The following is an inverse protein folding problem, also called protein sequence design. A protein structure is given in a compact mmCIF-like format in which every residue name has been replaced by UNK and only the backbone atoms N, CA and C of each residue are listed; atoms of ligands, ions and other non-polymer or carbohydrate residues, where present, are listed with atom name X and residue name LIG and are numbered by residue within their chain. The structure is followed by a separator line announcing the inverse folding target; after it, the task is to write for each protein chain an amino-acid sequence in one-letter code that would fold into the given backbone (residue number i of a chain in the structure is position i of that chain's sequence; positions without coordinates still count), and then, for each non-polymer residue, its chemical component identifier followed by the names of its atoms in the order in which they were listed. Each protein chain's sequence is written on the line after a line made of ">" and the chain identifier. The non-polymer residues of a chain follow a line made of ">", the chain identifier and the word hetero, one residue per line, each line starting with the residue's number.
data_IF_566725024958
#
_entry.id   IF_566725024958
#
_cell.length_a   1.000
_cell.length_b   1.000
_cell.length_c   1.000
_cell.angle_alpha   90.00
_cell.angle_beta   90.00
_cell.angle_gamma   90.00
#
_symmetry.space_group_name_H-M   'P 1'
#
loop_
_entity.id
_entity.type
_entity.pdbx_description
1 polymer ?
#
# COMPACT_ATOMS: atom_id res chain seq x y z
N UNK A 1 20.40 9.28 -44.11
CA UNK A 1 19.95 9.74 -42.97
C UNK A 1 20.20 8.76 -42.21
N UNK A 2 21.19 8.91 -40.92
CA UNK A 2 21.73 8.33 -40.00
C UNK A 2 20.55 8.92 -38.79
N UNK A 3 19.37 7.98 -38.74
CA UNK A 3 18.67 8.40 -37.08
C UNK A 3 19.51 8.50 -35.63
N UNK A 4 20.05 9.78 -35.32
CA UNK A 4 20.43 9.52 -34.29
C UNK A 4 20.41 9.06 -33.63
N UNK A 5 20.99 7.37 -32.69
CA UNK A 5 20.36 7.09 -31.78
C UNK A 5 20.67 8.11 -30.52
N UNK A 6 19.37 8.03 -29.82
CA UNK A 6 19.32 9.29 -28.63
C UNK A 6 19.08 8.39 -27.52
N UNK A 7 19.65 6.95 -27.05
CA UNK A 7 19.59 6.71 -26.18
C UNK A 7 20.57 6.90 -25.27
N UNK A 8 20.34 7.90 -24.36
CA UNK A 8 21.11 7.73 -22.67
C UNK A 8 20.67 6.32 -22.46
N UNK A 9 21.88 6.29 -21.15
CA UNK A 9 21.64 5.09 -20.56
C UNK A 9 20.66 4.51 -20.08
N UNK A 10 19.66 3.53 -20.27
CA UNK A 10 18.53 2.82 -20.19
C UNK A 10 18.88 2.42 -18.68
N UNK A 11 18.04 2.91 -17.49
CA UNK A 11 17.96 2.19 -16.30
C UNK A 11 17.73 0.68 -16.17
N UNK A 12 18.19 -0.08 -15.60
CA UNK A 12 18.18 -1.12 -15.80
C UNK A 12 17.42 -1.76 -14.04
N UNK A 13 16.25 -2.24 -14.14
CA UNK A 13 15.29 -2.47 -13.18
C UNK A 13 15.33 -3.94 -12.75
N UNK A 14 15.63 -4.69 -11.96
CA UNK A 14 15.35 -5.83 -11.07
C UNK A 14 14.45 -6.20 -10.82
N UNK A 15 13.43 -7.36 -11.31
CA UNK A 15 12.21 -8.04 -10.81
C UNK A 15 12.50 -8.90 -9.53
N UNK A 16 12.49 -9.49 -8.57
CA UNK A 16 12.88 -10.73 -7.93
C UNK A 16 11.70 -11.56 -8.43
N UNK A 17 11.41 -13.02 -8.46
CA UNK A 17 10.91 -13.86 -8.40
C UNK A 17 11.25 -14.98 -8.07
N UNK A 18 10.51 -15.90 -6.92
CA UNK A 18 10.93 -16.76 -6.29
C UNK A 18 9.71 -17.95 -6.38
N UNK A 19 9.43 -19.22 -5.96
CA UNK A 19 8.82 -19.98 -6.15
C UNK A 19 7.88 -20.19 -5.54
N UNK A 20 6.52 -20.07 -5.66
CA UNK A 20 5.38 -19.70 -5.09
C UNK A 20 4.67 -18.00 -4.98
N UNK A 21 5.64 -17.32 -6.05
CA UNK A 21 5.21 -15.90 -6.40
C UNK A 21 3.94 -15.59 -6.64
N UNK A 22 3.06 -14.98 -6.26
CA UNK A 22 1.69 -13.91 -6.96
C UNK A 22 2.00 -13.69 -8.59
N UNK A 23 1.76 -14.28 -9.56
CA UNK A 23 1.74 -13.69 -11.00
C UNK A 23 1.18 -12.11 -10.80
N UNK A 24 0.36 -12.22 -10.03
CA UNK A 24 -0.17 -10.16 -9.96
C UNK A 24 0.83 -9.41 -9.36
N UNK A 25 1.46 -9.89 -8.36
CA UNK A 25 2.77 -9.38 -7.86
C UNK A 25 4.04 -8.83 -8.53
N UNK A 26 4.16 -10.09 -9.46
CA UNK A 26 5.26 -10.56 -10.30
C UNK A 26 4.89 -9.21 -11.45
N UNK A 27 3.69 -9.01 -12.00
CA UNK A 27 3.55 -8.03 -12.87
C UNK A 27 3.17 -6.64 -12.85
N UNK A 28 3.10 -6.41 -11.51
CA UNK A 28 3.43 -4.96 -10.99
C UNK A 28 4.39 -3.90 -11.42
N UNK A 29 5.36 -4.24 -11.26
CA UNK A 29 6.49 -3.97 -12.12
C UNK A 29 6.27 -3.72 -13.46
N UNK A 30 6.28 -4.78 -14.31
CA UNK A 30 6.12 -4.79 -15.59
C UNK A 30 5.21 -3.85 -16.23
N UNK A 31 4.12 -3.93 -15.43
CA UNK A 31 2.79 -2.93 -15.95
C UNK A 31 3.49 -1.52 -16.17
N UNK A 32 3.77 -1.35 -15.05
CA UNK A 32 4.73 0.29 -14.92
C UNK A 32 5.59 0.65 -15.86
N UNK A 33 6.52 -0.43 -15.48
CA UNK A 33 8.06 -0.15 -16.23
C UNK A 33 8.20 -0.83 -17.88
N UNK A 34 7.64 -2.04 -17.87
CA UNK A 34 7.88 -3.02 -18.72
C UNK A 34 7.82 -2.93 -19.98
N UNK A 35 6.86 -1.80 -20.46
CA UNK A 35 6.54 -1.11 -21.86
C UNK A 35 6.81 -0.29 -22.38
N UNK A 36 7.64 -0.38 -23.79
CA UNK A 36 8.24 0.64 -24.46
C UNK A 36 7.52 1.82 -24.63
N UNK A 37 7.24 3.02 -23.98
CA UNK A 37 6.40 4.30 -24.38
C UNK A 37 7.29 5.28 -24.65
N UNK A 38 8.51 5.35 -25.35
CA UNK A 38 9.32 6.14 -25.92
C UNK A 38 8.57 7.19 -26.75
N UNK A 39 7.34 6.94 -27.28
CA UNK A 39 6.40 8.02 -28.28
C UNK A 39 5.69 8.63 -26.91
N UNK A 40 5.63 8.43 -25.65
CA UNK A 40 4.79 8.95 -24.85
C UNK A 40 6.02 10.13 -23.83
N UNK A 41 7.38 10.25 -24.66
CA UNK A 41 8.45 11.03 -23.95
C UNK A 41 8.50 10.35 -22.93
N UNK A 42 8.48 8.98 -22.36
CA UNK A 42 8.91 8.09 -21.33
C UNK A 42 10.24 7.51 -21.34
N UNK A 43 10.98 7.49 -20.92
CA UNK A 43 12.63 6.78 -20.98
C UNK A 43 12.05 5.47 -21.36
N UNK A 44 12.84 4.75 -21.73
CA UNK A 44 12.69 3.20 -22.12
C UNK A 44 13.32 2.59 -20.40
N UNK A 45 13.01 1.69 -20.07
CA UNK A 45 13.62 1.15 -19.12
C UNK A 45 13.98 -0.69 -19.59
N UNK A 46 15.32 -0.84 -19.04
CA UNK A 46 15.35 -1.83 -19.22
C UNK A 46 14.97 -3.24 -17.87
N UNK A 47 13.27 -3.69 -18.19
CA UNK A 47 12.82 -5.13 -16.95
C UNK A 47 13.62 -5.79 -16.77
N UNK A 48 14.07 -6.76 -16.16
CA UNK A 48 14.63 -7.90 -15.77
C UNK A 48 13.99 -8.80 -14.60
N UNK A 49 13.64 -9.99 -15.23
CA UNK A 49 13.13 -10.52 -14.20
C UNK A 49 14.12 -11.54 -13.17
N UNK A 50 14.75 -11.62 -12.34
CA UNK A 50 15.45 -12.67 -11.96
C UNK A 50 14.96 -13.94 -10.74
N UNK A 51 15.52 -14.94 -10.72
CA UNK A 51 14.95 -15.74 -9.90
C UNK A 51 15.65 -16.22 -8.78
N UNK A 52 15.66 -16.55 -7.47
CA UNK A 52 15.92 -17.00 -6.30
C UNK A 52 16.49 -18.34 -6.81
N UNK A 53 15.97 -19.28 -7.30
CA UNK A 53 16.19 -20.77 -7.30
C UNK A 53 16.57 -21.00 -8.78
N UNK A 54 17.01 -21.52 -9.08
CA UNK A 54 17.22 -22.84 -10.42
C UNK A 54 16.21 -22.86 -10.77
N UNK A 55 15.57 -23.34 -12.02
CA UNK A 55 14.48 -23.92 -13.29
C UNK A 55 13.28 -23.12 -12.65
N UNK A 56 12.62 -23.84 -13.20
CA UNK A 56 11.25 -22.95 -13.69
C UNK A 56 10.51 -23.07 -12.22
N UNK A 57 10.29 -22.10 -11.57
CA UNK A 57 9.11 -21.79 -10.52
C UNK A 57 7.90 -21.82 -10.75
N UNK A 58 7.03 -22.63 -9.81
CA UNK A 58 5.50 -22.14 -9.65
C UNK A 58 5.15 -21.38 -9.04
N UNK A 59 3.84 -20.72 -9.86
CA UNK A 59 3.39 -19.84 -9.39
C UNK A 59 2.72 -20.23 -8.09
N UNK A 60 1.39 -19.42 -7.40
CA UNK A 60 0.44 -19.20 -6.35
C UNK A 60 -0.99 -19.69 -7.44
N UNK A 61 -1.16 -19.53 -8.59
CA UNK A 61 -2.13 -19.78 -9.54
C UNK A 61 -1.79 -20.89 -10.01
N UNK A 62 -0.91 -21.70 -9.70
CA UNK A 62 -0.82 -23.52 -10.27
C UNK A 62 0.00 -23.14 -11.88
N UNK A 63 0.56 -22.52 -12.10
CA UNK A 63 1.02 -22.43 -13.43
C UNK A 63 2.53 -22.10 -12.90
N UNK A 64 3.22 -22.65 -13.94
CA UNK A 64 5.05 -22.47 -13.68
C UNK A 64 5.50 -21.04 -15.17
N UNK A 65 6.24 -20.59 -13.94
CA UNK A 65 7.57 -19.64 -15.34
C UNK A 65 8.56 -19.77 -15.39
N UNK A 66 9.22 -19.58 -16.34
CA UNK A 66 10.94 -19.56 -16.73
C UNK A 66 11.27 -18.54 -16.72
N UNK A 67 12.42 -18.64 -16.10
CA UNK A 67 13.32 -17.09 -15.76
C UNK A 67 14.56 -17.45 -16.38
N UNK A 68 15.02 -16.02 -16.81
CA UNK A 68 16.34 -16.45 -17.91
C UNK A 68 17.49 -16.20 -16.66
N UNK A 69 17.20 -15.06 -16.07
CA UNK A 69 18.15 -14.79 -15.24
C UNK A 69 18.23 -15.00 -13.75
N UNK A 70 19.47 -15.29 -13.22
CA UNK A 70 19.84 -15.36 -11.99
C UNK A 70 19.98 -13.92 -10.99
N UNK A 71 20.62 -14.04 -9.55
CA UNK A 71 20.99 -12.85 -8.68
C UNK A 71 21.75 -12.03 -9.45
N UNK A 72 21.92 -12.37 -10.46
CA UNK A 72 23.92 -12.07 -10.73
C UNK A 72 23.21 -10.32 -11.56
N UNK A 73 21.55 -9.96 -11.80
CA UNK A 73 21.07 -9.03 -12.53
C UNK A 73 21.00 -7.78 -11.51
N UNK A 74 20.98 -8.32 -10.53
CA UNK A 74 20.53 -7.63 -9.25
C UNK A 74 22.17 -6.40 -8.39
N UNK A 75 22.85 -6.98 -9.18
CA UNK A 75 24.64 -6.63 -8.92
C UNK A 75 24.79 -5.12 -9.63
N UNK A 76 24.08 -5.07 -10.44
CA UNK A 76 24.19 -3.74 -11.94
C UNK A 76 22.88 -2.61 -11.98
N UNK A 77 21.81 -3.34 -11.62
CA UNK A 77 20.56 -2.67 -11.50
C UNK A 77 20.53 -1.33 -10.52
N UNK A 78 19.82 -0.25 -11.47
CA UNK A 78 19.08 0.68 -10.63
C UNK A 78 18.53 0.85 -9.75
N UNK A 79 17.41 -0.07 -10.05
CA UNK A 79 16.35 -0.03 -9.42
C UNK A 79 16.34 -1.45 -9.00
N UNK A 80 15.97 -2.39 -7.89
CA UNK A 80 15.31 -3.82 -7.64
C UNK A 80 14.26 -3.31 -6.75
N UNK A 81 13.55 -4.48 -6.92
CA UNK A 81 12.37 -4.84 -6.88
C UNK A 81 11.76 -5.87 -6.00
N UNK A 82 11.72 -6.22 -4.58
CA UNK A 82 10.93 -7.66 -4.10
C UNK A 82 9.26 -7.56 -4.48
N UNK A 83 8.83 -7.61 -5.17
CA UNK A 83 7.50 -7.49 -5.51
C UNK A 83 6.35 -7.99 -4.24
N UNK A 84 6.54 -9.44 -3.67
CA UNK A 84 6.27 -10.21 -2.60
C UNK A 84 7.81 -10.88 -1.90
N UNK A 85 7.42 -11.45 -0.67
CA UNK A 85 7.26 -12.57 0.10
C UNK A 85 6.83 -13.73 0.07
N UNK A 86 7.44 -14.94 0.56
CA UNK A 86 6.33 -16.45 0.71
C UNK A 86 5.51 -15.85 1.94
N UNK A 87 4.18 -16.97 1.97
CA UNK A 87 3.42 -16.33 3.21
C UNK A 87 3.90 -16.95 4.29
N UNK A 88 4.47 -18.43 4.30
CA UNK A 88 4.97 -18.93 5.40
C UNK A 88 6.85 -18.44 5.67
N UNK A 89 6.29 -17.09 5.60
CA UNK A 89 8.21 -16.09 6.22
C UNK A 89 9.10 -17.00 6.22
N UNK A 90 9.26 -18.21 5.41
CA UNK A 90 10.52 -18.64 5.33
C UNK A 90 11.90 -17.54 4.87
N UNK A 91 12.92 -17.91 5.33
CA UNK A 91 14.05 -16.96 5.17
C UNK A 91 14.38 -16.98 3.85
N UNK A 92 14.73 -15.21 3.56
CA UNK A 92 15.12 -15.15 2.39
C UNK A 92 16.62 -15.83 2.02
N UNK A 93 17.27 -16.65 1.22
CA UNK A 93 18.67 -17.03 0.58
C UNK A 93 19.56 -16.29 0.94
N UNK A 94 20.74 -16.57 1.58
CA UNK A 94 21.46 -15.57 1.99
C UNK A 94 22.01 -14.41 0.68
N UNK A 95 21.85 -15.34 -0.44
CA UNK A 95 22.80 -14.75 -1.99
C UNK A 95 21.61 -13.80 -1.90
N UNK A 96 20.54 -13.67 -1.99
CA UNK A 96 19.10 -12.57 -2.08
C UNK A 96 19.77 -11.81 -1.18
N UNK A 97 19.61 -11.77 0.48
CA UNK A 97 20.40 -10.66 1.44
C UNK A 97 21.27 -9.90 1.13
N UNK A 98 22.37 -10.83 0.14
CA UNK A 98 23.63 -9.40 0.08
C UNK A 98 23.98 -9.22 -0.83
N UNK A 99 22.87 -9.20 -2.15
CA UNK A 99 22.43 -8.82 -3.62
C UNK A 99 22.41 -7.40 -3.40
N UNK A 100 20.66 -7.96 -2.44
CA UNK A 100 20.30 -6.23 -1.67
C UNK A 100 21.23 -5.12 -0.97
N UNK A 101 21.93 -6.17 -0.57
CA UNK A 101 22.65 -4.82 0.65
C UNK A 101 23.54 -4.74 -0.49
N UNK A 102 24.33 -4.89 -1.50
CA UNK A 102 25.20 -4.58 -2.36
C UNK A 102 24.91 -3.51 -3.22
N UNK A 103 23.62 -3.70 -3.70
CA UNK A 103 23.13 -2.74 -4.65
C UNK A 103 22.43 -1.53 -4.00
N UNK A 104 21.85 -1.76 -2.64
CA UNK A 104 21.95 -0.75 -1.80
C UNK A 104 23.43 0.29 -1.64
N UNK A 105 23.66 -0.30 -1.32
CA UNK A 105 25.29 0.13 -1.10
C UNK A 105 25.54 1.17 -2.56
N UNK A 106 25.58 0.49 -3.76
CA UNK A 106 25.76 1.01 -4.58
C UNK A 106 25.00 2.33 -4.88
N UNK A 107 24.46 2.08 -4.07
CA UNK A 107 23.17 3.81 -4.43
C UNK A 107 22.04 2.98 -5.23
N UNK A 108 21.44 1.97 -5.46
CA UNK A 108 20.32 1.53 -6.06
C UNK A 108 18.86 1.97 -5.36
N UNK A 109 17.89 1.94 -5.96
CA UNK A 109 16.56 2.25 -5.01
C UNK A 109 16.35 0.48 -4.96
N UNK A 110 16.03 0.23 -3.94
CA UNK A 110 15.38 -0.69 -3.72
C UNK A 110 14.02 -0.42 -2.91
N UNK A 111 13.39 -1.66 -3.58
CA UNK A 111 11.58 -1.57 -3.22
C UNK A 111 11.30 -2.41 -2.86
N UNK A 112 10.40 -2.60 -1.78
CA UNK A 112 9.95 -3.77 -1.25
C UNK A 112 8.08 -3.79 -1.31
N UNK A 113 7.91 -4.50 -2.39
CA UNK A 113 6.01 -4.61 -1.94
C UNK A 113 5.50 -5.39 -1.32
N UNK A 114 4.07 -5.53 -0.66
CA UNK A 114 3.66 -6.10 0.18
C UNK A 114 4.54 -7.14 1.46
N UNK A 115 4.86 -8.20 0.98
CA UNK A 115 5.91 -8.86 1.79
C UNK A 115 7.10 -9.18 1.34
N UNK A 116 7.38 -8.04 0.07
CA UNK A 116 8.72 -7.75 -0.18
C UNK A 116 9.56 -7.04 1.02
N UNK A 117 8.64 -6.33 1.74
CA UNK A 117 9.35 -5.43 2.76
C UNK A 117 9.57 -6.20 4.31
N UNK A 118 9.37 -7.78 4.55
CA UNK A 118 10.14 -8.93 5.35
C UNK A 118 11.48 -8.96 4.63
N UNK A 119 11.97 -8.74 3.64
CA UNK A 119 12.77 -9.47 2.90
C UNK A 119 13.95 -8.24 3.27
N UNK A 120 13.55 -7.15 2.86
CA UNK A 120 14.14 -5.99 2.97
C UNK A 120 14.74 -5.56 4.60
N UNK A 121 14.00 -6.38 5.24
CA UNK A 121 13.77 -6.17 6.64
C UNK A 121 14.75 -7.05 7.54
N UNK A 122 15.05 -8.32 6.54
CA UNK A 122 16.09 -9.02 7.12
C UNK A 122 17.15 -8.92 6.62
N UNK A 123 17.45 -8.10 5.85
CA UNK A 123 18.54 -7.50 4.81
C UNK A 123 18.80 -6.29 5.94
N UNK A 124 18.41 -5.75 6.87
CA UNK A 124 18.68 -4.88 7.67
C UNK A 124 19.20 -3.65 7.38
N UNK A 125 17.84 -3.44 5.42
CA UNK A 125 17.44 -2.26 4.98
C UNK A 125 16.96 -1.51 5.68
N UNK A 126 15.81 -2.12 6.87
CA UNK A 126 15.00 -1.02 7.28
C UNK A 126 15.34 -0.46 8.67
N UNK A 127 16.11 -0.84 9.06
CA UNK A 127 16.84 -0.76 10.38
C UNK A 127 16.41 0.63 10.87
N UNK A 128 15.77 1.05 11.80
CA UNK A 128 15.55 2.67 12.49
C UNK A 128 14.94 3.25 11.33
N UNK A 129 14.17 2.83 10.43
CA UNK A 129 13.61 2.99 9.28
C UNK A 129 11.80 3.32 9.08
N UNK A 130 11.23 4.06 8.92
CA UNK A 130 9.76 3.83 8.53
C UNK A 130 9.13 3.33 7.25
N UNK A 131 8.53 2.13 7.28
CA UNK A 131 8.21 1.09 6.45
C UNK A 131 6.74 0.55 6.56
N UNK A 132 6.13 0.36 4.99
CA UNK A 132 5.03 -0.60 5.73
C UNK A 132 4.89 -1.87 4.40
N UNK A 133 3.80 -2.65 4.83
CA UNK A 133 3.55 -3.99 4.45
C UNK A 133 2.01 -3.62 4.38
N UNK A 134 1.29 -5.39 3.87
CA UNK A 134 0.32 -5.13 3.82
C UNK A 134 0.08 -5.19 5.45
N UNK A 135 -1.41 -4.86 5.44
CA UNK A 135 -1.89 -4.15 6.48
C UNK A 135 -2.24 -5.46 7.59
N UNK A 136 -3.03 -6.78 7.23
CA UNK A 136 -2.80 -8.00 7.95
C UNK A 136 -1.78 -8.26 8.26
N UNK A 137 -0.32 -8.50 7.84
CA UNK A 137 0.96 -8.80 7.85
C UNK A 137 1.71 -7.34 8.84
N UNK A 138 1.28 -6.35 9.02
CA UNK A 138 1.93 -5.43 9.69
C UNK A 138 2.07 -5.63 11.38
N UNK A 139 1.29 -6.22 11.91
CA UNK A 139 2.01 -6.46 13.35
C UNK A 139 2.98 -7.73 13.00
N UNK A 140 3.57 -8.26 12.67
CA UNK A 140 4.26 -9.54 12.60
C UNK A 140 5.38 -9.24 11.95
N UNK A 141 5.59 -7.77 11.27
CA UNK A 141 6.77 -7.27 10.61
C UNK A 141 7.57 -6.12 12.21
N UNK A 142 6.05 -5.94 12.68
CA UNK A 142 6.85 -5.07 13.72
C UNK A 142 7.37 -5.60 15.01
N UNK A 143 6.80 -7.34 14.88
CA UNK A 143 7.37 -7.69 16.34
C UNK A 143 8.55 -8.39 15.82
N UNK A 144 8.95 -8.90 14.63
CA UNK A 144 9.86 -9.46 13.86
C UNK A 144 10.48 -8.89 13.91
N UNK A 145 10.61 -7.51 13.64
CA UNK A 145 11.64 -6.70 12.69
C UNK A 145 11.91 -5.41 14.02
N UNK A 146 11.70 -5.28 15.63
CA UNK A 146 11.45 -4.31 15.93
C UNK A 146 12.51 -2.95 16.20
N UNK A 147 13.27 -2.86 15.28
CA UNK A 147 14.59 -1.46 14.69
C UNK A 147 13.50 -1.14 13.66
N UNK A 148 12.25 -2.02 12.88
CA UNK A 148 11.65 -0.77 12.01
C UNK A 148 10.27 -0.28 12.57
N UNK A 149 10.67 1.06 12.14
CA UNK A 149 8.87 1.81 12.80
C UNK A 149 7.97 1.44 11.46
N UNK A 150 6.80 0.64 11.80
CA UNK A 150 5.72 -0.02 11.04
C UNK A 150 4.69 0.70 10.82
N UNK A 151 4.50 1.68 9.36
CA UNK A 151 2.94 1.95 9.63
C UNK A 151 2.03 1.38 8.67
N UNK A 152 1.27 0.61 9.19
CA UNK A 152 0.08 0.00 8.39
C UNK A 152 -0.75 0.81 7.96
N UNK A 153 -0.51 2.23 8.55
CA UNK A 153 -2.10 2.54 7.80
C UNK A 153 -1.91 3.70 6.57
N UNK A 154 -0.82 3.75 5.77
CA UNK A 154 0.00 3.96 4.51
C UNK A 154 0.11 3.03 3.51
N UNK A 155 -0.08 3.57 2.12
CA UNK A 155 -0.14 2.76 0.84
C UNK A 155 1.27 2.25 1.15
N UNK A 156 2.13 3.50 0.89
CA UNK A 156 3.64 3.38 0.52
C UNK A 156 4.32 4.24 1.61
N UNK A 157 5.21 4.38 1.58
CA UNK A 157 6.58 4.77 2.30
C UNK A 157 7.61 5.01 1.96
N UNK A 158 8.46 5.80 1.49
CA UNK A 158 9.60 6.50 0.70
C UNK A 158 10.49 6.90 2.01
N UNK A 159 11.83 6.03 2.14
CA UNK A 159 12.85 6.65 3.16
C UNK A 159 13.79 6.74 2.70
N UNK A 160 14.61 7.70 1.81
CA UNK A 160 15.93 7.82 1.11
C UNK A 160 15.52 6.78 -0.27
N UNK A 161 16.52 6.38 -0.18
CA UNK A 161 16.54 5.22 -1.26
C UNK A 161 15.67 3.83 -1.53
N UNK A 162 14.91 3.69 -0.53
CA UNK A 162 14.18 2.46 0.23
C UNK A 162 12.69 3.08 -0.05
N UNK A 163 11.72 2.08 -0.76
CA UNK A 163 10.70 2.15 -0.84
C UNK A 163 9.81 0.69 -0.21
N UNK A 164 8.98 0.60 0.86
CA UNK A 164 8.07 -0.15 0.81
C UNK A 164 6.47 0.07 0.67
N UNK A 165 5.77 -0.87 0.39
CA UNK A 165 4.26 -0.74 -0.09
C UNK A 165 3.51 -1.52 0.63
N UNK A 166 2.47 -1.40 0.63
CA UNK A 166 1.41 -2.20 1.11
C UNK A 166 0.56 -3.29 -0.14
N UNK A 167 1.31 -3.29 -1.18
CA UNK A 167 1.09 -4.44 -2.46
C UNK A 167 -0.22 -4.59 -2.61
N UNK A 168 -0.46 -5.62 -3.58
CA UNK A 168 -1.50 -5.66 -4.16
C UNK A 168 -2.04 -4.43 -4.99
N UNK A 169 -2.76 -4.13 -5.15
CA UNK A 169 -3.66 -2.37 -5.67
C UNK A 169 -2.39 -1.40 -5.39
N UNK A 170 -2.08 -0.95 -4.25
CA UNK A 170 -1.19 -0.56 -3.72
C UNK A 170 0.49 -0.25 -4.43
N UNK A 171 0.86 -1.47 -4.61
CA UNK A 171 2.19 -1.70 -5.24
C UNK A 171 2.16 -0.91 -6.60
N UNK A 172 0.79 -0.59 -7.67
CA UNK A 172 0.55 -0.18 -8.94
C UNK A 172 1.26 1.49 -8.18
N UNK A 173 0.37 1.82 -7.25
CA UNK A 173 0.98 3.36 -6.80
C UNK A 173 1.93 3.80 -6.35
N UNK A 174 2.23 2.55 -5.55
CA UNK A 174 4.46 2.71 -5.48
C UNK A 174 5.12 2.88 -6.59
N UNK A 175 4.75 2.26 -7.33
CA UNK A 175 5.72 1.86 -8.97
C UNK A 175 5.16 3.69 -9.74
N UNK A 176 4.09 3.87 -9.62
CA UNK A 176 3.75 5.01 -10.47
C UNK A 176 4.48 6.05 -9.39
N UNK A 177 4.35 6.27 -8.37
CA UNK A 177 4.90 7.01 -7.36
C UNK A 177 6.98 7.26 -7.56
N UNK A 178 7.62 5.76 -8.01
CA UNK A 178 8.79 5.74 -8.57
C UNK A 178 9.02 6.28 -9.83
N UNK A 179 8.10 5.99 -10.77
CA UNK A 179 8.10 6.66 -12.19
C UNK A 179 7.68 8.27 -12.17
N UNK A 180 7.02 8.70 -11.39
CA UNK A 180 6.91 10.54 -10.98
C UNK A 180 8.13 10.70 -10.36
N UNK A 181 8.76 10.28 -9.46
CA UNK A 181 10.40 10.71 -9.07
C UNK A 181 11.36 10.48 -9.99
N UNK A 182 11.24 9.68 -11.17
CA UNK A 182 12.37 9.40 -12.30
C UNK A 182 11.78 10.30 -13.15
N UNK A 183 10.70 10.35 -14.09
CA UNK A 183 10.25 11.00 -15.01
C UNK A 183 9.45 11.99 -15.15
N UNK A 184 9.12 12.50 -13.79
CA UNK A 184 8.20 13.34 -13.68
C UNK A 184 6.71 13.22 -13.79
N UNK A 185 5.97 13.96 -12.99
CA UNK A 185 4.47 14.08 -12.78
C UNK A 185 3.51 13.42 -14.01
N UNK A 186 4.23 14.49 -15.65
CA UNK A 186 2.88 13.64 -16.27
C UNK A 186 3.42 12.78 -17.38
N UNK A 187 4.53 12.22 -17.07
CA UNK A 187 4.89 10.85 -17.29
C UNK A 187 3.88 9.83 -16.77
N UNK A 188 4.04 9.70 -15.34
CA UNK A 188 3.27 8.55 -14.35
C UNK A 188 2.10 9.07 -14.52
N UNK A 189 1.30 10.32 -14.70
CA UNK A 189 -0.40 10.24 -15.54
C UNK A 189 -0.58 9.70 -16.41
N UNK A 190 0.27 10.00 -17.53
CA UNK A 190 0.11 9.35 -18.90
C UNK A 190 0.34 7.61 -18.87
N UNK A 191 1.07 7.14 -18.12
CA UNK A 191 1.00 5.77 -17.78
C UNK A 191 -0.16 5.53 -16.76
N UNK A 192 -0.29 6.21 -15.72
CA UNK A 192 -1.79 5.81 -14.84
C UNK A 192 -2.87 5.65 -15.52
N UNK A 193 -3.17 7.08 -16.70
CA UNK A 193 -4.00 6.61 -17.62
C UNK A 193 -4.31 5.48 -18.70
N UNK A 194 -3.03 4.87 -19.41
CA UNK A 194 -3.59 3.26 -20.17
C UNK A 194 -3.61 2.51 -18.89
N UNK A 195 -2.95 2.46 -18.00
CA UNK A 195 -3.62 1.28 -16.77
C UNK A 195 -4.82 1.36 -16.07
N UNK A 196 -5.83 2.32 -16.73
CA UNK A 196 -7.35 3.21 -16.49
C UNK A 196 -7.09 2.72 -14.63
N UNK A 197 -6.42 3.50 -13.78
CA UNK A 197 -6.01 3.99 -12.53
C UNK A 197 -6.12 5.34 -12.11
N UNK A 198 -6.26 5.54 -11.13
CA UNK A 198 -6.15 6.92 -10.56
C UNK A 198 -4.55 7.19 -10.87
N UNK A 199 -4.09 8.80 -11.44
CA UNK A 199 -3.16 9.22 -11.76
C UNK A 199 -2.09 9.36 -10.55
N UNK A 200 -2.93 9.12 -9.17
CA UNK A 200 -1.80 9.54 -7.72
C UNK A 200 -2.76 9.13 -6.96
N UNK A 201 -2.46 8.50 -6.07
CA UNK A 201 -2.71 8.56 -4.88
C UNK A 201 -1.58 8.63 -3.42
N UNK A 202 -1.93 9.33 -3.06
CA UNK A 202 -0.91 9.16 -1.90
C UNK A 202 -0.19 8.56 -0.84
N UNK A 203 1.01 8.47 -0.97
CA UNK A 203 1.76 7.00 0.06
C UNK A 203 0.56 7.22 1.39
N UNK A 204 0.74 8.50 2.00
CA UNK A 204 -0.10 8.64 3.51
C UNK A 204 -1.34 8.57 3.52
N UNK A 205 -2.11 7.98 2.21
CA UNK A 205 -3.78 7.44 2.01
C UNK A 205 -3.78 6.52 2.59
N UNK A 206 -4.81 5.75 3.75
CA UNK A 206 -5.02 4.80 4.64
C UNK A 206 -5.21 3.47 3.57
N UNK A 207 -5.04 2.26 3.57
CA UNK A 207 -4.98 1.29 3.16
C UNK A 207 -6.48 0.95 3.78
N UNK A 208 -7.47 0.37 2.63
CA UNK A 208 -8.79 0.25 2.77
C UNK A 208 -8.75 -1.22 3.64
N UNK A 209 -8.59 -0.65 5.58
CA UNK A 209 -8.67 -1.51 6.09
C UNK A 209 -9.94 -1.95 6.77
N UNK A 210 -10.89 -2.91 6.51
CA UNK A 210 -12.06 -3.49 7.37
C UNK A 210 -10.94 -4.01 8.79
N UNK A 211 -11.09 -3.21 9.65
CA UNK A 211 -10.37 -3.37 10.94
C UNK A 211 -11.32 -4.37 11.54
N UNK A 212 -10.70 -5.53 11.55
CA UNK A 212 -11.27 -6.15 12.58
C UNK A 212 -10.64 -5.74 13.82
N UNK A 213 -11.92 -5.14 14.84
CA UNK A 213 -11.54 -4.65 16.38
C UNK A 213 -10.45 -5.49 16.93
N UNK A 214 -9.25 -4.84 17.40
CA UNK A 214 -8.14 -5.99 17.49
C UNK A 214 -9.14 -6.70 19.14
N UNK A 215 -8.43 -7.75 18.94
CA UNK A 215 -8.46 -8.74 20.14
C UNK A 215 -7.37 -8.28 20.55
N UNK A 216 -7.00 -7.22 21.04
CA UNK A 216 -5.94 -7.49 22.08
C UNK A 216 -5.94 -8.32 23.80
N UNK A 217 -4.95 -9.23 23.35
CA UNK A 217 -4.94 -9.98 24.64
C UNK A 217 -4.56 -9.36 25.82
N UNK A 218 -4.71 -7.70 25.97
CA UNK A 218 -4.01 -7.05 27.40
C UNK A 218 -5.42 -6.55 27.56
N UNK A 219 -5.74 -5.56 26.99
CA UNK A 219 -6.98 -4.61 27.44
C UNK A 219 -8.31 -4.48 26.82
N UNK A 220 -8.86 -5.44 27.31
CA UNK A 220 -10.68 -5.84 27.02
C UNK A 220 -11.44 -4.45 27.27
N UNK A 221 -10.91 -3.19 28.19
CA UNK A 221 -11.37 -2.04 28.10
C UNK A 221 -11.46 -1.07 26.73
N UNK A 222 -10.52 -1.11 26.16
CA UNK A 222 -10.27 -0.03 24.88
C UNK A 222 -11.12 -0.86 23.50
N UNK A 223 -10.53 -2.14 23.59
CA UNK A 223 -11.70 -3.12 22.48
C UNK A 223 -13.19 -2.78 22.75
N UNK A 224 -14.08 -3.22 23.86
CA UNK A 224 -15.20 -2.34 24.00
C UNK A 224 -15.83 -1.31 23.78
N UNK A 225 -14.25 0.05 23.97
CA UNK A 225 -14.91 1.19 23.16
C UNK A 225 -14.59 1.93 21.68
N UNK A 226 -13.55 0.86 21.18
CA UNK A 226 -13.70 0.98 19.73
C UNK A 226 -15.13 0.38 19.36
N UNK A 227 -15.75 -1.07 19.47
CA UNK A 227 -16.53 -1.88 19.27
C UNK A 227 -18.59 -0.38 19.80
N UNK A 228 -18.33 0.19 21.12
CA UNK A 228 -18.92 1.19 21.13
C UNK A 228 -19.01 2.26 20.25
N UNK A 229 -17.87 2.75 19.58
CA UNK A 229 -17.55 4.00 18.86
C UNK A 229 -18.41 3.45 17.77
N UNK A 230 -17.94 2.28 17.40
CA UNK A 230 -18.70 1.72 16.06
C UNK A 230 -19.79 1.62 15.71
N UNK A 231 -20.74 1.49 16.91
CA UNK A 231 -21.84 1.36 16.98
C UNK A 231 -22.65 2.59 17.06
N UNK A 232 -21.86 3.73 17.72
CA UNK A 232 -22.33 5.05 17.90
C UNK A 232 -22.08 6.03 17.21
N UNK A 233 -21.38 5.88 15.67
CA UNK A 233 -20.87 6.66 14.30
C UNK A 233 -21.26 8.35 14.71
N UNK A 234 -23.07 7.96 14.95
CA UNK A 234 -23.99 8.95 14.59
C UNK A 234 -23.26 10.36 15.66
N UNK A 235 -22.60 9.82 16.75
CA UNK A 235 -22.45 10.75 18.26
C UNK A 235 -21.18 11.56 17.79
N UNK A 236 -21.40 12.47 18.43
CA UNK A 236 -19.72 13.44 18.85
C UNK A 236 -18.75 12.18 19.70
N UNK A 237 -18.02 12.53 19.09
CA UNK A 237 -16.78 11.65 20.37
C UNK A 237 -15.60 12.34 20.65
N UNK A 238 -14.94 13.10 21.81
CA UNK A 238 -14.09 13.59 22.16
C UNK A 238 -13.12 12.72 22.88
N UNK A 239 -11.96 13.01 22.06
CA UNK A 239 -10.87 12.40 23.03
C UNK A 239 -10.77 12.23 24.31
N UNK A 240 -11.72 13.47 24.97
CA UNK A 240 -12.00 13.20 26.95
C UNK A 240 -12.94 12.26 27.31
N UNK A 241 -14.39 12.40 26.38
CA UNK A 241 -14.83 11.53 26.56
C UNK A 241 -14.83 10.19 26.58
N UNK A 242 -14.10 9.74 25.83
CA UNK A 242 -13.64 8.62 25.66
C UNK A 242 -12.47 7.78 26.43
N UNK A 243 -11.60 8.65 26.71
CA UNK A 243 -10.56 8.04 27.64
C UNK A 243 -11.05 8.06 29.27
N UNK A 244 -12.49 9.12 29.73
CA UNK A 244 -13.23 8.89 31.17
C UNK A 244 -13.59 7.04 30.99
N UNK A 245 -14.74 6.87 29.21
CA UNK A 245 -15.23 5.78 29.04
C UNK A 245 -14.27 4.69 29.45
N UNK A 246 -12.67 4.76 29.53
CA UNK A 246 -12.13 3.89 29.28
C UNK A 246 -11.36 3.81 30.70
N UNK A 247 -11.90 4.48 31.29
CA UNK A 247 -11.32 4.62 32.97
C UNK A 247 -9.92 5.05 32.99
N UNK A 248 -9.02 5.82 31.85
CA UNK A 248 -7.96 6.40 31.31
C UNK A 248 -7.68 7.66 31.76
N UNK A 249 -6.44 8.20 31.67
CA UNK A 249 -6.19 9.75 31.74
C UNK A 249 -5.88 9.91 29.83
N UNK A 250 -6.37 10.98 29.67
CA UNK A 250 -6.25 11.65 27.93
C UNK A 250 -5.01 10.97 27.28
N UNK A 251 -3.86 11.10 28.17
CA UNK A 251 -2.59 10.99 27.95
C UNK A 251 -2.49 9.41 27.60
N UNK A 252 -2.13 8.79 28.50
CA UNK A 252 -2.74 7.27 28.20
C UNK A 252 -3.78 6.40 27.08
N UNK A 253 -4.77 7.06 27.30
CA UNK A 253 -5.86 6.67 26.18
C UNK A 253 -5.24 6.63 24.61
N UNK A 254 -5.04 8.25 24.29
CA UNK A 254 -4.15 8.46 22.91
C UNK A 254 -3.42 7.42 23.33
N UNK A 255 -2.25 7.52 23.74
CA UNK A 255 -0.89 6.60 23.25
C UNK A 255 -1.27 4.59 23.45
N UNK A 256 -2.71 4.07 23.93
CA UNK A 256 -2.70 3.20 23.95
C UNK A 256 -3.48 2.78 22.37
N UNK A 257 -4.29 3.73 22.37
CA UNK A 257 -5.16 3.78 21.01
C UNK A 257 -4.38 3.96 20.11
N UNK A 258 -3.14 4.54 19.67
CA UNK A 258 -2.27 4.83 18.88
C UNK A 258 -1.69 3.25 18.87
N UNK A 259 -1.47 2.79 19.78
CA UNK A 259 -0.54 1.41 19.92
C UNK A 259 -1.37 0.64 19.14
N UNK A 260 -3.04 0.71 19.71
CA UNK A 260 -3.64 -0.59 19.18
C UNK A 260 -4.52 -0.16 18.03
N UNK A 261 -4.34 0.81 17.33
CA UNK A 261 -5.21 0.86 16.34
C UNK A 261 -4.36 1.91 14.95
N UNK A 262 -3.18 1.65 15.50
CA UNK A 262 -1.88 2.51 14.25
C UNK A 262 -2.25 3.84 13.91
N UNK A 263 -3.44 4.55 14.43
CA UNK A 263 -3.41 5.73 13.98
C UNK A 263 -4.02 6.87 15.39
N UNK A 264 -4.11 7.64 15.46
CA UNK A 264 -4.68 8.86 15.90
C UNK A 264 -6.44 8.69 15.84
N UNK A 265 -7.05 8.62 17.48
CA UNK A 265 -8.44 9.08 17.51
C UNK A 265 -9.30 9.49 16.22
N UNK A 266 -9.18 10.54 15.73
CA UNK A 266 -9.78 11.77 15.05
C UNK A 266 -9.67 10.52 13.54
N UNK A 267 -8.85 10.78 13.42
CA UNK A 267 -8.30 9.86 11.91
C UNK A 267 -8.96 8.60 12.00
N UNK A 268 -8.85 8.01 12.88
CA UNK A 268 -9.79 6.85 12.94
C UNK A 268 -11.65 6.68 13.05
N UNK A 269 -11.70 7.77 13.23
CA UNK A 269 -12.66 7.84 13.78
C UNK A 269 -13.43 7.98 12.21
N UNK A 270 -12.96 9.32 11.66
CA UNK A 270 -13.03 9.97 10.22
C UNK A 270 -13.34 8.69 9.25
N UNK A 271 -11.72 7.42 8.94
CA UNK A 271 -12.26 6.43 8.36
C UNK A 271 -13.29 5.44 8.74
N UNK A 272 -13.83 5.43 9.75
CA UNK A 272 -14.99 4.61 10.18
C UNK A 272 -16.26 5.38 9.89
N UNK A 273 -16.57 6.59 9.69
CA UNK A 273 -17.83 7.19 9.41
C UNK A 273 -17.74 7.30 8.01
N UNK A 274 -16.28 7.12 7.07
CA UNK A 274 -16.43 7.04 5.53
C UNK A 274 -16.48 5.64 4.93
N UNK A 275 -16.23 4.62 5.50
CA UNK A 275 -16.39 3.22 5.70
C UNK A 275 -17.95 2.68 5.57
N UNK A 276 -18.74 3.36 6.73
CA UNK A 276 -19.98 3.13 6.99
C UNK A 276 -21.00 4.41 5.53
N UNK A 277 -20.35 5.44 5.69
CA UNK A 277 -21.10 5.99 4.22
C UNK A 277 -21.02 5.37 3.33
N UNK A 278 -19.60 4.68 2.64
CA UNK A 278 -19.44 3.75 1.37
C UNK A 278 -20.65 2.95 1.42
N UNK A 279 -20.45 2.26 2.60
CA UNK A 279 -21.49 1.06 2.48
C UNK A 279 -22.79 1.48 1.77
N UNK A 280 -23.58 2.65 2.56
CA UNK A 280 -24.89 2.86 2.45
C UNK A 280 -25.15 3.87 1.18
N UNK A 281 -23.96 4.15 0.60
CA UNK A 281 -24.01 4.53 -0.82
C UNK A 281 -23.93 3.29 -1.62
N UNK A 282 -23.41 2.44 -1.44
CA UNK A 282 -23.41 0.88 -2.37
C UNK A 282 -24.78 0.18 -2.33
N UNK A 283 -25.24 0.32 -0.67
CA UNK A 283 -26.42 -0.68 -0.64
C UNK A 283 -27.90 0.22 -0.49
N UNK A 284 -27.94 1.54 -0.31
CA UNK A 284 -29.30 2.06 -0.14
C UNK A 284 -29.39 3.31 -1.50
N UNK A 285 -30.78 3.81 -1.28
CA UNK A 285 -30.61 4.97 -1.97
C UNK A 285 -31.03 6.46 -1.13
N UNK A 286 -30.39 6.17 0.35
CA UNK A 286 -30.72 7.70 1.14
C UNK A 286 -30.15 8.77 0.51
N UNK A 287 -30.59 9.44 0.39
CA UNK A 287 -30.41 11.55 0.62
C UNK A 287 -28.97 11.59 1.24
N UNK A 288 -27.89 12.08 0.57
CA UNK A 288 -26.68 12.10 1.25
C UNK A 288 -26.49 12.98 2.48
N UNK A 289 -27.42 13.77 2.66
CA UNK A 289 -27.98 14.66 3.91
C UNK A 289 -28.71 13.34 4.78
N UNK A 290 -28.76 12.34 4.67
CA UNK A 290 -29.45 11.36 5.75
C UNK A 290 -27.72 10.57 6.20
N UNK A 291 -27.86 10.23 5.05
CA UNK A 291 -26.22 9.39 5.20
C UNK A 291 -25.14 9.90 6.22
N UNK A 292 -25.27 11.72 5.54
CA UNK A 292 -23.79 12.60 6.75
C UNK A 292 -24.69 12.27 8.02
N UNK A 293 -25.95 12.35 8.22
CA UNK A 293 -25.83 12.62 9.82
C UNK A 293 -26.13 11.19 10.33
N UNK A 294 -26.45 10.03 9.47
CA UNK A 294 -25.92 8.67 9.95
C UNK A 294 -25.06 8.38 10.60
N UNK A 295 -24.18 8.85 9.84
CA UNK A 295 -22.32 8.24 9.64
C UNK A 295 -21.84 9.38 10.95
N UNK A 296 -22.30 10.35 11.42
CA UNK A 296 -21.68 11.65 12.45
C UNK A 296 -20.86 12.48 11.52
N UNK A 297 -21.45 12.96 10.15
CA UNK A 297 -20.83 14.08 10.07
C UNK A 297 -21.86 15.68 10.40
N UNK A 298 -21.31 16.52 10.83
CA UNK A 298 -22.08 17.69 11.27
C UNK A 298 -22.67 18.08 9.65
N UNK A 299 -22.16 17.85 8.90
CA UNK A 299 -22.90 18.13 7.32
C UNK A 299 -22.71 17.82 5.98
N UNK A 300 -23.79 17.46 5.21
CA UNK A 300 -23.39 17.18 4.22
C UNK A 300 -22.23 17.28 3.09
N UNK A 301 -22.38 18.74 3.22
CA UNK A 301 -20.97 19.17 3.17
C UNK A 301 -19.34 18.75 3.43
N UNK A 302 -19.44 18.26 4.68
CA UNK A 302 -18.38 17.87 5.30
C UNK A 302 -18.24 16.86 4.99
N UNK A 303 -19.31 15.65 4.90
CA UNK A 303 -19.14 14.44 4.21
C UNK A 303 -18.62 14.63 2.89
N UNK A 304 -19.03 15.24 1.82
CA UNK A 304 -18.57 15.46 0.24
C UNK A 304 -16.71 15.94 0.44
N UNK A 305 -16.68 16.85 1.09
CA UNK A 305 -14.92 17.01 1.55
C UNK A 305 -14.21 15.71 1.63
N UNK A 306 -14.65 15.63 2.90
CA UNK A 306 -13.86 14.25 3.41
C UNK A 306 -13.51 13.10 2.63
N UNK A 307 -15.32 12.71 2.15
CA UNK A 307 -15.12 11.91 1.28
C UNK A 307 -14.33 12.49 -0.10
N UNK A 308 -14.84 12.75 -1.35
CA UNK A 308 -13.49 13.39 -2.09
C UNK A 308 -11.78 13.31 -1.58
N UNK A 309 -11.92 14.04 -0.65
CA UNK A 309 -10.18 13.69 0.03
C UNK A 309 -9.96 12.18 -0.36
N UNK A 310 -11.08 11.08 0.32
CA UNK A 310 -10.38 9.93 0.99
C UNK A 310 -10.80 9.06 -0.42
N UNK A 311 -11.66 9.19 -1.31
CA UNK A 311 -11.93 8.63 -2.75
C UNK A 311 -11.79 9.30 -4.27
N UNK A 312 -10.92 10.47 -3.55
CA UNK A 312 -11.35 11.26 -4.88
C UNK A 312 -12.65 11.65 -6.10
N UNK A 313 -13.67 11.00 -5.35
CA UNK A 313 -14.69 11.10 -5.68
C UNK A 313 -15.94 12.04 -5.33
N UNK A 314 -16.94 12.64 -5.74
CA UNK A 314 -18.13 12.37 -4.62
C UNK A 314 -18.76 11.60 -4.37
N UNK A 315 -19.32 11.61 -3.28
CA UNK A 315 -20.55 10.61 -2.92
C UNK A 315 -21.59 9.90 -4.11
N UNK A 316 -22.59 11.26 -4.40
CA UNK A 316 -23.40 11.08 -5.53
C UNK A 316 -22.78 10.50 -6.53
N UNK A 317 -21.31 10.75 -7.21
CA UNK A 317 -20.68 9.88 -8.43
C UNK A 317 -20.36 8.70 -7.85
N UNK A 318 -19.93 8.23 -6.39
CA UNK A 318 -19.77 7.10 -6.19
C UNK A 318 -20.89 6.07 -6.59
N UNK A 319 -21.66 6.42 -5.57
CA UNK A 319 -23.39 5.83 -5.47
C UNK A 319 -23.90 5.71 -7.36
N UNK A 320 -23.81 6.50 -8.07
CA UNK A 320 -23.71 6.01 -9.32
C UNK A 320 -23.39 4.97 -10.58
N UNK A 321 -21.61 4.79 -9.67
CA UNK A 321 -20.92 3.91 -10.22
C UNK A 321 -21.02 2.70 -9.76
N UNK A 322 -21.37 2.76 -8.25
CA UNK A 322 -21.21 1.32 -7.04
C UNK A 322 -22.65 0.67 -6.21
N UNK A 323 -23.55 1.86 -6.97
CA UNK A 323 -25.12 1.66 -5.90
C UNK A 323 -25.39 0.48 -6.60
N UNK A 324 -26.33 -0.41 -6.19
CA UNK A 324 -27.27 -1.33 -6.91
C UNK A 324 -27.64 -0.84 -8.20
N UNK A 325 -27.53 -1.72 -9.03
CA UNK A 325 -28.40 -1.41 -10.18
C UNK A 325 -29.77 -1.57 -10.02
N UNK A 326 -30.71 -0.90 -10.32
CA UNK A 326 -31.71 -1.26 -10.16
C UNK A 326 -32.31 -2.31 -11.41
N UNK A 327 -32.47 -3.69 -10.95
CA UNK A 327 -33.04 -4.36 -11.75
C UNK A 327 -34.37 -4.09 -12.31
N UNK A 328 -34.07 -3.71 -13.35
CA UNK A 328 -35.39 -3.11 -14.36
C UNK A 328 -35.98 -4.28 -14.68
N UNK A 329 -37.12 -3.67 -14.15
CA UNK A 329 -38.47 -4.85 -14.04
C UNK A 329 -39.12 -4.50 -15.10
#
# INVERSE_FOLDING_TARGET
>A
MIQSDTSGPRMTLAVVAFDGISPFHLSVPWLVFGENRSALGIPEFRVLTCATEAGPLRTASGFEISIMYGLEVVRDADIVIVPSWRDDYAPAPPALLDALRAAHWRGARIVGLCLGAFVLAEAGLLDGKTATTHWYRAPMLAERYPAVRVDSDVLYVAEGNILTSAGVAAGLDCCLYLLRQLCGAEAANRVARRLVIAPHRQGGQAQFIEKPLPVSHGDDRLSRILEWVTSHLDQPHSIDTLARRAAMSRRSFTRHFRQATGTTVVQWLLNQRLARAQRMLETGEQPIESIAREVGFGSALSLRQHFRAAFNTSPSAYRKQFGKLRAAG
#
